data_IF_162725034575
#
_entry.id   IF_162725034575
#
_cell.length_a   1.000
_cell.length_b   1.000
_cell.length_c   1.000
_cell.angle_alpha   90.00
_cell.angle_beta   90.00
_cell.angle_gamma   90.00
#
_symmetry.space_group_name_H-M   'P 1'
#
loop_
_entity.id
_entity.type
_entity.pdbx_description
1 polymer ?
#
# COMPACT_ATOMS: atom_id res chain seq x y z
N UNK A 1 1.14 -41.99 -0.16
CA UNK A 1 2.50 -42.86 0.82
C UNK A 1 1.22 -43.00 2.15
N UNK A 2 1.38 -42.25 3.33
CA UNK A 2 0.26 -42.79 4.29
C UNK A 2 -0.42 -43.58 3.85
N UNK A 3 -1.63 -43.88 3.26
CA UNK A 3 -2.33 -44.01 3.04
C UNK A 3 -2.07 -45.93 2.64
N UNK A 4 -1.04 -46.12 2.08
CA UNK A 4 -0.38 -47.68 1.48
C UNK A 4 0.39 -48.25 2.51
N UNK A 5 1.30 -47.34 3.17
CA UNK A 5 2.17 -47.91 4.42
C UNK A 5 1.72 -47.12 5.87
N UNK A 6 1.90 -48.46 6.92
CA UNK A 6 1.45 -48.29 8.11
C UNK A 6 2.87 -47.40 8.67
N UNK A 7 3.77 -47.32 8.23
CA UNK A 7 5.56 -47.18 9.17
C UNK A 7 5.04 -45.57 8.87
N UNK A 8 5.09 -45.30 7.54
CA UNK A 8 4.72 -43.82 7.00
C UNK A 8 3.64 -43.04 8.10
N UNK A 9 2.55 -43.95 8.12
CA UNK A 9 1.47 -42.97 9.46
C UNK A 9 2.01 -42.50 11.10
N UNK A 10 3.04 -43.01 11.06
CA UNK A 10 3.98 -42.47 12.41
C UNK A 10 5.05 -41.61 12.09
N UNK A 11 4.99 -40.78 11.03
CA UNK A 11 6.08 -40.21 10.58
C UNK A 11 5.80 -38.97 10.47
N UNK A 12 6.66 -37.81 10.63
CA UNK A 12 6.47 -36.29 10.40
C UNK A 12 6.99 -36.28 9.03
N UNK A 13 6.37 -35.35 7.88
CA UNK A 13 6.53 -35.02 6.71
C UNK A 13 8.33 -35.01 7.01
N UNK A 14 8.63 -34.56 7.78
CA UNK A 14 10.22 -34.24 7.57
C UNK A 14 11.28 -35.24 8.11
N UNK A 15 10.54 -36.25 8.43
CA UNK A 15 11.05 -37.63 8.79
C UNK A 15 10.93 -38.83 7.32
N UNK A 16 10.19 -38.25 6.80
CA UNK A 16 9.74 -39.31 5.38
C UNK A 16 10.83 -39.27 4.82
N UNK A 17 12.28 -38.52 4.36
CA UNK A 17 13.01 -39.00 3.36
C UNK A 17 14.11 -39.95 4.47
N UNK A 18 13.99 -39.60 5.42
CA UNK A 18 14.98 -40.78 6.63
C UNK A 18 14.54 -42.22 6.26
N UNK A 19 13.46 -42.58 5.34
CA UNK A 19 13.32 -43.86 5.97
C UNK A 19 12.58 -44.42 4.46
N UNK A 20 12.38 -43.23 3.64
CA UNK A 20 11.57 -43.44 1.93
C UNK A 20 12.57 -42.70 1.52
N UNK A 21 12.10 -43.54 0.14
CA UNK A 21 12.90 -42.92 -1.39
C UNK A 21 12.04 -42.31 -2.25
N UNK A 22 11.96 -41.71 -3.16
CA UNK A 22 10.77 -41.11 -3.89
C UNK A 22 11.88 -41.98 -5.39
N UNK A 23 10.95 -42.97 -5.91
CA UNK A 23 11.30 -43.27 -7.29
C UNK A 23 10.80 -42.25 -8.29
N UNK A 24 11.95 -41.76 -8.78
CA UNK A 24 11.55 -40.67 -10.29
C UNK A 24 10.45 -41.10 -11.39
N UNK A 25 10.94 -42.54 -11.64
CA UNK A 25 10.73 -43.39 -12.81
C UNK A 25 8.84 -43.78 -12.20
N UNK A 26 8.47 -44.68 -11.31
CA UNK A 26 7.41 -44.94 -10.83
C UNK A 26 6.94 -43.74 -10.23
N UNK A 27 7.05 -42.83 -10.03
CA UNK A 27 6.08 -41.42 -9.56
C UNK A 27 5.61 -41.88 -7.97
N UNK A 28 6.56 -42.73 -7.33
CA UNK A 28 6.31 -43.58 -6.00
C UNK A 28 7.03 -43.59 -4.89
N UNK A 29 6.79 -43.71 -3.85
CA UNK A 29 7.64 -43.82 -2.22
C UNK A 29 7.98 -45.24 -2.07
N UNK A 30 9.01 -45.52 -1.90
CA UNK A 30 9.12 -46.52 -1.09
C UNK A 30 10.13 -46.80 -0.26
N UNK A 31 9.80 -47.71 0.66
CA UNK A 31 10.99 -47.76 2.00
C UNK A 31 12.20 -47.74 1.97
N UNK A 32 13.51 -47.20 2.44
CA UNK A 32 14.74 -46.99 1.73
C UNK A 32 15.07 -48.68 1.56
N UNK A 33 16.23 -49.22 0.85
CA UNK A 33 16.74 -50.66 0.38
C UNK A 33 18.02 -50.53 0.91
N UNK A 34 18.10 -49.33 1.89
CA UNK A 34 19.98 -49.14 2.64
C UNK A 34 19.82 -48.07 3.73
N UNK A 35 20.67 -48.78 4.67
CA UNK A 35 20.70 -47.89 5.62
C UNK A 35 21.36 -48.42 7.20
N UNK A 36 20.97 -47.96 7.80
CA UNK A 36 21.12 -48.58 9.54
C UNK A 36 19.62 -49.20 9.78
N UNK A 37 19.74 -50.24 11.07
CA UNK A 37 17.94 -50.23 11.07
C UNK A 37 18.30 -49.20 12.46
N UNK A 38 16.68 -48.93 11.92
CA UNK A 38 16.32 -47.82 13.14
C UNK A 38 16.14 -48.45 14.39
N UNK A 39 16.48 -47.96 15.91
CA UNK A 39 16.17 -48.54 16.83
C UNK A 39 14.81 -48.31 17.52
N UNK A 40 14.04 -47.41 16.99
CA UNK A 40 12.86 -46.53 17.36
C UNK A 40 11.72 -46.68 16.36
N UNK A 41 11.95 -47.48 15.72
CA UNK A 41 10.92 -48.03 14.55
C UNK A 41 10.71 -49.70 14.21
N UNK A 42 9.52 -49.50 14.12
CA UNK A 42 9.34 -51.08 13.54
C UNK A 42 10.43 -52.02 12.98
N UNK A 43 10.24 -53.19 13.61
CA UNK A 43 11.43 -54.28 12.78
C UNK A 43 11.43 -54.23 10.93
N UNK A 44 12.84 -53.77 10.56
CA UNK A 44 12.98 -54.15 9.26
C UNK A 44 12.55 -52.32 8.60
N UNK A 45 12.49 -51.13 9.39
CA UNK A 45 12.54 -50.15 8.71
C UNK A 45 14.18 -49.29 9.07
N UNK A 46 14.37 -49.55 7.92
CA UNK A 46 16.00 -48.45 7.62
C UNK A 46 15.94 -46.85 8.02
N UNK A 47 17.27 -46.72 8.39
CA UNK A 47 17.36 -45.18 8.18
C UNK A 47 18.70 -44.99 7.61
N UNK A 48 18.22 -43.47 6.37
CA UNK A 48 19.14 -43.16 5.12
C UNK A 48 20.04 -42.19 6.52
N UNK A 49 21.08 -41.40 6.11
CA UNK A 49 22.11 -40.25 6.18
C UNK A 49 21.20 -39.48 5.46
N UNK A 50 20.50 -39.63 4.78
CA UNK A 50 19.35 -38.55 3.91
C UNK A 50 18.81 -37.62 4.56
N UNK A 51 19.03 -36.27 4.42
CA UNK A 51 18.31 -34.96 4.64
C UNK A 51 17.44 -34.20 4.14
N UNK A 52 16.36 -34.66 4.10
CA UNK A 52 15.38 -33.94 3.59
C UNK A 52 15.55 -32.28 3.67
N UNK A 53 15.06 -31.55 2.31
CA UNK A 53 14.88 -30.17 2.33
C UNK A 53 13.57 -29.85 2.52
N UNK A 54 13.13 -29.17 3.06
CA UNK A 54 12.05 -28.77 3.02
C UNK A 54 11.83 -27.31 2.68
N UNK A 55 11.05 -26.86 1.54
CA UNK A 55 11.13 -25.52 0.91
C UNK A 55 11.00 -24.05 2.03
N UNK A 56 11.72 -23.06 2.24
CA UNK A 56 11.27 -22.42 3.09
C UNK A 56 10.05 -21.59 2.32
N UNK A 57 8.67 -21.50 2.78
CA UNK A 57 7.44 -20.73 2.59
C UNK A 57 7.23 -19.56 3.63
N UNK A 58 7.16 -18.23 3.10
CA UNK A 58 7.15 -17.48 3.65
C UNK A 58 5.15 -17.56 4.37
N UNK A 59 4.80 -16.57 5.32
CA UNK A 59 3.26 -16.24 5.92
C UNK A 59 2.51 -16.01 4.79
N UNK A 60 3.15 -14.91 4.25
CA UNK A 60 2.68 -13.99 2.56
C UNK A 60 1.95 -15.03 1.99
N UNK A 61 2.62 -16.53 1.55
CA UNK A 61 1.98 -17.30 0.43
C UNK A 61 0.68 -18.11 1.27
N UNK A 62 0.21 -17.78 2.14
CA UNK A 62 -1.00 -18.17 2.83
C UNK A 62 -1.55 -19.55 3.22
N UNK A 63 -1.94 -20.08 2.11
CA UNK A 63 -1.99 -22.00 2.48
C UNK A 63 -0.98 -22.48 1.97
N UNK A 64 -0.59 -22.01 0.97
CA UNK A 64 0.78 -23.38 0.62
C UNK A 64 2.07 -22.91 2.29
N UNK A 65 1.61 -21.92 3.23
CA UNK A 65 2.50 -21.73 4.85
C UNK A 65 1.44 -22.76 5.42
N UNK A 66 -0.08 -22.43 5.62
CA UNK A 66 -0.45 -23.28 6.33
C UNK A 66 -0.83 -24.70 6.28
N UNK A 67 -0.10 -24.78 5.01
CA UNK A 67 -0.47 -26.54 4.93
C UNK A 67 0.90 -27.27 4.91
N UNK A 68 2.13 -26.60 4.87
CA UNK A 68 3.61 -26.63 5.01
C UNK A 68 3.49 -26.94 7.23
N UNK A 69 2.94 -26.04 7.59
CA UNK A 69 2.84 -25.68 9.13
C UNK A 69 2.39 -27.28 9.89
N UNK A 70 0.86 -27.35 8.62
CA UNK A 70 0.39 -28.74 9.41
C UNK A 70 1.72 -30.41 8.99
N UNK A 71 2.07 -30.42 7.81
CA UNK A 71 2.65 -31.07 7.47
C UNK A 71 3.84 -31.35 7.92
N UNK A 72 4.49 -30.74 8.89
CA UNK A 72 5.82 -30.83 10.09
C UNK A 72 5.38 -30.93 11.20
N UNK A 73 3.80 -30.76 11.78
CA UNK A 73 3.24 -30.98 13.43
C UNK A 73 2.34 -32.39 13.30
N UNK A 74 1.81 -32.63 11.63
CA UNK A 74 0.66 -33.43 12.27
C UNK A 74 1.52 -35.23 11.18
N UNK A 75 1.26 -36.20 12.13
CA UNK A 75 1.70 -37.19 11.61
C UNK A 75 0.85 -37.91 10.61
N UNK A 76 1.51 -38.53 10.02
CA UNK A 76 1.00 -39.90 8.86
C UNK A 76 -0.36 -39.25 8.42
N UNK A 77 -0.19 -38.25 7.68
CA UNK A 77 -2.10 -37.92 7.32
C UNK A 77 -1.93 -38.29 6.07
N UNK A 78 -3.79 -38.71 5.97
CA UNK A 78 -3.78 -39.95 4.46
C UNK A 78 -4.61 -38.66 4.09
N UNK A 79 -4.91 -38.21 3.89
CA UNK A 79 -5.54 -36.81 2.78
C UNK A 79 -5.59 -35.34 3.75
N UNK A 80 -5.41 -34.58 2.47
CA UNK A 80 -5.68 -33.10 3.05
C UNK A 80 -6.98 -32.95 4.07
N UNK A 81 -8.22 -33.61 3.89
CA UNK A 81 -9.22 -33.84 5.53
C UNK A 81 -8.84 -33.90 6.64
N UNK A 82 -7.53 -35.13 6.46
CA UNK A 82 -6.98 -35.58 7.78
C UNK A 82 -6.13 -34.63 7.97
N UNK A 83 -5.64 -33.78 7.23
CA UNK A 83 -4.91 -32.42 7.88
C UNK A 83 -5.66 -31.48 8.60
N UNK A 84 -6.73 -31.24 7.87
CA UNK A 84 -7.55 -30.31 8.78
C UNK A 84 -8.45 -30.90 9.74
N UNK A 85 -8.59 -31.97 9.94
CA UNK A 85 -9.43 -32.81 11.07
C UNK A 85 -8.53 -32.02 12.57
N UNK A 86 -8.75 -31.80 13.55
CA UNK A 86 -8.58 -31.37 14.41
C UNK A 86 -9.62 -31.97 15.46
N UNK A 87 -9.18 -32.25 16.56
CA UNK A 87 -10.44 -33.54 17.75
C UNK A 87 -11.74 -34.21 16.71
N UNK A 88 -11.71 -34.65 15.76
CA UNK A 88 -12.49 -35.40 15.57
C UNK A 88 -13.12 -34.53 14.14
N UNK A 89 -13.07 -32.57 14.52
CA UNK A 89 -13.79 -31.89 13.63
C UNK A 89 -13.30 -31.36 12.38
N UNK A 90 -13.62 -31.59 11.13
CA UNK A 90 -13.28 -31.15 10.14
C UNK A 90 -13.58 -29.61 9.94
N UNK A 91 -12.46 -28.85 10.11
CA UNK A 91 -11.89 -27.47 9.57
C UNK A 91 -12.18 -27.31 8.53
N UNK A 92 -12.45 -25.79 7.58
CA UNK A 92 -12.59 -25.46 6.66
C UNK A 92 -11.56 -25.12 5.60
N UNK A 93 -10.55 -24.65 6.72
CA UNK A 93 -9.22 -24.25 5.71
C UNK A 93 -8.59 -24.56 6.79
N UNK A 94 -6.52 -25.22 5.96
CA UNK A 94 -5.24 -24.82 6.97
C UNK A 94 -5.20 -24.16 7.83
N UNK A 95 -6.05 -22.83 7.70
CA UNK A 95 -5.37 -21.68 8.60
C UNK A 95 -6.11 -22.20 10.18
N UNK A 96 -7.28 -22.30 9.74
CA UNK A 96 -8.65 -22.98 11.10
C UNK A 96 -7.63 -24.29 11.66
N UNK A 97 -7.50 -24.95 10.84
CA UNK A 97 -6.74 -26.12 11.41
C UNK A 97 -5.92 -25.49 12.42
N UNK A 98 -4.57 -24.89 11.55
CA UNK A 98 -3.39 -24.51 12.48
C UNK A 98 -3.82 -23.86 13.90
N UNK A 99 -4.49 -22.72 13.83
CA UNK A 99 -5.49 -22.07 14.89
C UNK A 99 -5.82 -23.05 16.22
N UNK A 100 -6.61 -23.85 15.23
CA UNK A 100 -6.99 -24.66 16.60
C UNK A 100 -6.09 -26.10 17.48
N UNK A 101 -5.16 -25.74 16.41
CA UNK A 101 -3.69 -26.88 17.14
C UNK A 101 -2.82 -26.05 17.99
N UNK A 102 -3.22 -24.66 18.17
CA UNK A 102 -2.31 -23.87 18.59
C UNK A 102 -0.89 -23.44 18.25
N UNK A 103 -0.88 -23.71 16.89
CA UNK A 103 0.65 -23.29 16.14
C UNK A 103 0.52 -22.00 15.46
N UNK A 104 -0.19 -21.04 15.91
CA UNK A 104 -0.03 -19.84 14.74
C UNK A 104 -0.31 -18.86 16.62
N UNK A 105 0.73 -18.11 16.02
CA UNK A 105 1.14 -16.92 17.37
C UNK A 105 -0.36 -15.92 17.51
N UNK A 106 -0.66 -15.81 18.63
CA UNK A 106 -2.09 -15.58 19.23
C UNK A 106 -2.25 -13.81 18.82
N UNK A 107 -3.14 -13.15 18.53
CA UNK A 107 -3.15 -12.08 18.05
C UNK A 107 -3.32 -11.17 19.13
N UNK A 108 -3.00 -11.59 20.54
CA UNK A 108 -3.30 -10.74 21.67
C UNK A 108 -2.22 -9.54 21.64
N UNK A 109 -0.91 -9.86 21.61
CA UNK A 109 -0.21 -8.75 22.04
C UNK A 109 -0.51 -7.40 20.69
N UNK A 110 -1.15 -7.34 19.50
CA UNK A 110 -1.66 -6.83 18.87
C UNK A 110 -3.03 -5.85 19.54
N UNK A 111 -3.94 -6.64 20.02
CA UNK A 111 -4.68 -6.48 20.32
C UNK A 111 -4.82 -5.58 22.06
N UNK A 112 -3.88 -6.29 22.88
CA UNK A 112 -3.42 -5.35 24.23
C UNK A 112 -2.62 -4.02 23.47
N UNK A 113 -1.81 -3.92 22.50
CA UNK A 113 -1.87 -2.87 21.77
C UNK A 113 -2.68 -1.62 21.21
N UNK A 114 -3.53 -2.18 20.63
CA UNK A 114 -4.71 -1.59 20.23
C UNK A 114 -5.85 -0.93 21.65
N UNK A 115 -5.71 -1.46 22.58
CA UNK A 115 -6.30 -1.11 23.51
C UNK A 115 -5.98 -0.01 24.07
N UNK A 116 -4.13 -0.18 24.39
CA UNK A 116 -3.24 0.67 25.01
C UNK A 116 -3.77 1.89 24.40
N UNK A 117 -3.47 1.75 22.78
CA UNK A 117 -3.15 3.07 22.43
C UNK A 117 -4.85 3.62 22.07
N UNK A 118 -5.77 3.44 22.42
CA UNK A 118 -7.33 3.87 21.90
C UNK A 118 -7.62 4.63 22.84
N UNK A 119 -7.19 4.30 23.89
CA UNK A 119 -7.08 4.86 25.68
C UNK A 119 -6.77 6.47 25.45
N UNK A 120 -5.40 6.22 24.53
CA UNK A 120 -4.42 7.63 24.99
C UNK A 120 -4.07 8.09 23.72
N UNK A 121 -4.17 7.72 22.19
CA UNK A 121 -4.11 8.63 21.27
C UNK A 121 -5.36 8.33 20.63
N UNK A 122 -4.84 9.79 19.83
CA UNK A 122 -6.24 10.38 18.50
C UNK A 122 -6.40 8.97 17.51
N UNK A 123 -7.28 8.84 16.79
CA UNK A 123 -8.24 8.36 15.96
C UNK A 123 -6.86 8.13 14.52
N UNK A 124 -6.65 9.44 14.33
CA UNK A 124 -5.62 9.47 12.92
C UNK A 124 -4.59 8.48 13.42
N UNK A 125 -3.83 8.75 14.53
CA UNK A 125 -2.78 8.12 14.93
C UNK A 125 -2.66 6.43 15.45
N UNK A 126 -4.26 6.28 15.94
CA UNK A 126 -4.55 4.87 15.86
C UNK A 126 -4.28 3.98 14.42
N UNK A 127 -5.03 4.90 13.60
CA UNK A 127 -5.57 4.20 11.88
C UNK A 127 -3.78 4.16 11.79
N UNK A 128 -2.99 4.92 11.85
CA UNK A 128 -1.11 4.97 11.44
C UNK A 128 -0.66 3.62 12.12
N UNK A 129 -1.02 3.31 13.71
CA UNK A 129 -0.52 2.08 14.41
C UNK A 129 -0.96 0.91 14.12
N UNK A 130 -2.65 0.71 13.56
CA UNK A 130 -3.09 0.14 12.64
C UNK A 130 -2.60 -0.89 11.88
N UNK A 131 -2.26 0.19 10.62
CA UNK A 131 -1.65 -0.15 9.32
C UNK A 131 -0.62 -0.66 9.59
N UNK A 132 0.72 -0.05 10.41
CA UNK A 132 1.73 -0.58 10.92
C UNK A 132 1.66 -2.17 11.01
N UNK A 133 0.87 -2.76 12.08
CA UNK A 133 0.77 -3.54 12.12
C UNK A 133 -0.20 -4.85 11.06
N UNK A 134 -0.60 -3.83 10.18
CA UNK A 134 -1.00 -4.91 8.76
C UNK A 134 0.04 -5.14 8.06
N UNK A 135 0.79 -4.57 7.88
CA UNK A 135 2.42 -4.18 6.91
C UNK A 135 2.75 -4.56 7.50
N UNK A 136 3.18 -4.68 8.39
CA UNK A 136 4.84 -5.31 8.76
C UNK A 136 4.24 -6.21 10.32
N UNK A 137 3.36 -6.55 10.93
CA UNK A 137 2.82 -7.05 12.03
C UNK A 137 2.45 -8.64 11.16
N UNK A 138 2.91 -9.58 11.70
CA UNK A 138 2.73 -11.20 11.29
C UNK A 138 1.27 -11.23 11.62
N UNK A 139 0.24 -10.59 11.97
CA UNK A 139 -1.39 -10.30 12.42
C UNK A 139 -1.52 -12.23 11.80
N UNK A 140 -2.21 -12.99 12.70
CA UNK A 140 -2.95 -14.31 12.25
C UNK A 140 -4.10 -13.67 11.99
N UNK A 141 -5.13 -12.87 12.22
CA UNK A 141 -6.65 -12.90 11.73
C UNK A 141 -6.88 -10.99 11.86
N UNK A 142 -6.07 -9.92 11.06
CA UNK A 142 -6.39 -8.84 10.83
C UNK A 142 -7.32 -8.50 10.86
N UNK A 143 -8.26 -9.20 10.56
CA UNK A 143 -10.04 -9.15 9.99
C UNK A 143 -10.74 -8.63 11.31
N UNK A 144 -10.91 -9.52 12.20
CA UNK A 144 -11.07 -9.68 13.69
C UNK A 144 -10.38 -8.17 14.68
N UNK A 145 -9.05 -8.22 14.22
CA UNK A 145 -8.66 -6.87 14.57
C UNK A 145 -8.98 -5.70 14.39
N UNK A 146 -9.73 -5.50 13.03
CA UNK A 146 -10.99 -4.81 12.84
C UNK A 146 -12.08 -4.27 13.08
N UNK A 147 -12.65 -5.64 13.27
CA UNK A 147 -14.27 -5.88 13.74
C UNK A 147 -14.35 -5.23 15.22
N UNK A 148 -13.08 -5.47 16.13
CA UNK A 148 -12.90 -5.26 16.98
C UNK A 148 -12.78 -3.55 17.57
N UNK A 149 -11.72 -2.66 16.24
CA UNK A 149 -10.95 -1.79 16.63
C UNK A 149 -11.99 -0.46 15.89
N UNK A 150 -12.65 -0.66 14.88
CA UNK A 150 -13.40 -0.09 13.66
C UNK A 150 -14.26 1.16 13.97
N UNK A 151 -14.64 1.01 15.30
CA UNK A 151 -15.19 2.42 16.06
C UNK A 151 -14.68 3.16 16.81
N UNK A 152 -13.10 2.72 16.88
CA UNK A 152 -12.32 3.57 18.07
C UNK A 152 -11.29 4.32 16.70
N UNK A 153 -11.08 3.55 15.14
CA UNK A 153 -10.43 4.35 13.88
C UNK A 153 -11.70 5.14 13.51
N UNK A 154 -12.33 5.39 13.71
CA UNK A 154 -13.47 6.01 13.16
C UNK A 154 -13.93 7.30 13.92
N UNK A 155 -13.48 7.11 15.71
CA UNK A 155 -13.91 8.19 16.57
C UNK A 155 -14.18 9.44 15.97
N UNK A 156 -13.31 9.89 15.41
CA UNK A 156 -13.35 11.67 15.09
C UNK A 156 -14.02 12.04 13.91
N UNK A 157 -14.38 11.16 12.92
CA UNK A 157 -15.43 11.16 11.89
C UNK A 157 -16.82 11.19 12.29
N UNK A 158 -16.64 10.13 13.30
CA UNK A 158 -17.84 10.26 13.68
C UNK A 158 -18.68 11.14 14.72
N UNK A 159 -17.24 11.88 14.77
CA UNK A 159 -17.65 13.50 16.23
C UNK A 159 -17.72 14.22 15.41
N UNK A 160 -17.54 14.34 14.12
CA UNK A 160 -17.76 15.20 12.77
C UNK A 160 -18.66 15.13 12.28
N UNK A 161 -19.71 14.45 12.54
CA UNK A 161 -21.07 14.08 12.30
C UNK A 161 -21.35 13.04 10.83
N UNK A 162 -20.31 12.50 10.73
CA UNK A 162 -20.70 11.46 9.50
C UNK A 162 -20.95 10.48 10.04
N UNK A 163 -22.23 9.48 8.88
CA UNK A 163 -22.87 8.14 9.19
C UNK A 163 -21.78 7.22 9.48
N UNK A 164 -22.07 6.27 10.17
CA UNK A 164 -20.96 4.67 10.18
C UNK A 164 -21.04 4.35 9.05
N UNK A 165 -21.27 4.48 7.75
CA UNK A 165 -20.78 3.94 6.81
C UNK A 165 -19.99 4.80 5.83
N UNK A 166 -20.34 6.17 6.23
CA UNK A 166 -19.10 6.97 5.45
C UNK A 166 -18.27 7.03 6.51
N UNK A 167 -18.08 6.92 7.83
CA UNK A 167 -16.61 7.07 8.25
C UNK A 167 -15.82 5.91 8.32
N UNK A 168 -16.40 4.27 7.68
CA UNK A 168 -16.16 3.73 7.94
C UNK A 168 -15.35 3.30 6.80
N UNK A 169 -16.04 3.72 5.09
CA UNK A 169 -15.31 4.12 4.28
C UNK A 169 -14.10 5.01 4.24
N UNK A 170 -14.14 5.62 5.02
CA UNK A 170 -13.28 6.90 4.68
C UNK A 170 -12.07 6.37 5.80
N UNK A 171 -12.40 5.59 6.58
CA UNK A 171 -11.11 5.04 7.45
C UNK A 171 -10.93 3.83 6.62
N UNK A 172 -10.98 3.42 5.89
CA UNK A 172 -10.38 2.18 5.39
C UNK A 172 -10.10 2.71 3.79
N UNK A 173 -10.15 4.05 3.13
CA UNK A 173 -9.44 4.43 2.40
C UNK A 173 -8.44 4.95 3.06
N UNK A 174 -8.19 5.90 3.98
CA UNK A 174 -7.34 6.58 4.51
C UNK A 174 -5.86 5.50 5.05
N UNK A 175 -6.88 3.97 5.20
CA UNK A 175 -5.39 2.89 5.51
C UNK A 175 -4.94 2.39 4.27
N UNK A 176 -5.52 2.43 3.48
CA UNK A 176 -4.97 1.99 1.96
C UNK A 176 -4.08 3.04 1.39
N UNK A 177 -4.11 4.28 1.70
CA UNK A 177 -3.02 4.94 1.41
C UNK A 177 -1.48 4.81 2.12
N UNK A 178 -1.84 4.54 3.38
CA UNK A 178 -0.93 4.50 4.84
C UNK A 178 -0.45 2.78 4.30
N UNK A 179 -0.85 1.99 3.75
CA UNK A 179 -0.64 0.67 3.59
C UNK A 179 0.20 0.81 2.30
N UNK A 180 -0.03 1.62 0.96
CA UNK A 180 0.86 2.20 0.13
C UNK A 180 2.09 2.50 0.34
N UNK A 181 2.15 3.56 1.37
CA UNK A 181 3.39 3.75 1.92
C UNK A 181 4.11 3.22 2.82
N UNK A 182 3.79 2.35 3.12
CA UNK A 182 4.69 1.45 3.64
C UNK A 182 4.59 -0.22 2.91
N UNK A 183 3.98 -0.05 2.01
CA UNK A 183 4.88 -1.25 1.07
C UNK A 183 3.77 -2.70 1.62
N UNK A 184 2.43 -2.48 1.95
CA UNK A 184 1.45 -2.84 2.32
C UNK A 184 0.79 -3.70 1.07
N UNK A 185 0.27 -4.91 1.34
CA UNK A 185 -1.08 -5.28 0.11
C UNK A 185 -2.49 -4.30 0.49
N UNK A 186 -2.87 -4.30 -0.87
CA UNK A 186 -4.43 -4.03 -0.28
C UNK A 186 -5.42 -4.25 0.48
N UNK A 187 -6.62 -3.66 0.87
CA UNK A 187 -7.25 -4.08 1.78
C UNK A 187 -8.05 -5.62 1.95
N UNK A 188 -8.38 -6.14 0.65
CA UNK A 188 -8.78 -7.86 0.83
C UNK A 188 -7.75 -8.30 1.09
N UNK A 189 -6.44 -8.37 0.79
CA UNK A 189 -5.48 -9.10 1.43
C UNK A 189 -5.06 -9.56 2.93
N UNK A 190 -5.85 -8.83 3.52
CA UNK A 190 -5.97 -8.74 4.78
C UNK A 190 -7.09 -9.22 5.47
N UNK A 191 -7.98 -9.48 4.65
CA UNK A 191 -9.74 -9.88 4.77
C UNK A 191 -10.47 -8.75 5.44
N UNK A 192 -10.02 -7.22 5.13
CA UNK A 192 -10.79 -5.80 5.33
C UNK A 192 -11.52 -5.84 3.70
N UNK A 193 -12.34 -5.35 4.33
CA UNK A 193 -13.79 -5.09 3.15
C UNK A 193 -12.67 -3.87 2.28
N UNK A 194 -13.42 -3.47 0.99
CA UNK A 194 -12.91 -2.21 -0.18
C UNK A 194 -13.63 -1.14 0.65
N UNK A 195 -13.35 0.19 0.54
CA UNK A 195 -13.71 1.39 0.71
C UNK A 195 -15.23 1.35 0.29
N UNK A 196 -16.11 1.89 0.42
CA UNK A 196 -17.36 2.22 -0.25
C UNK A 196 -16.95 3.19 -1.33
N UNK A 197 -17.19 3.13 -2.58
CA UNK A 197 -16.80 4.00 -4.05
C UNK A 197 -18.08 4.37 -4.00
N UNK A 198 -18.19 5.36 -3.07
CA UNK A 198 -19.11 7.07 -3.75
C UNK A 198 -18.24 8.08 -4.37
N UNK A 199 -18.77 7.67 -5.63
CA UNK A 199 -17.90 8.60 -6.75
C UNK A 199 -17.42 9.88 -5.82
N UNK A 200 -16.04 10.01 -5.69
CA UNK A 200 -15.91 11.64 -5.06
C UNK A 200 -16.90 12.46 -5.28
N UNK A 201 -18.08 13.24 -4.39
CA UNK A 201 -18.95 13.78 -5.20
C UNK A 201 -17.76 15.45 -4.79
N UNK A 202 -17.55 16.01 -6.18
CA UNK A 202 -17.34 17.27 -6.25
C UNK A 202 -18.42 18.16 -6.38
N UNK A 203 -18.37 18.97 -5.28
CA UNK A 203 -20.21 19.66 -5.27
C UNK A 203 -20.52 19.32 -4.58
N UNK A 204 -22.15 19.33 -5.26
CA UNK A 204 -23.98 19.05 -4.45
C UNK A 204 -24.04 18.10 -5.01
N UNK A 205 -23.26 16.72 -5.74
CA UNK A 205 -23.84 15.57 -6.03
C UNK A 205 -24.82 15.77 -7.47
N UNK A 206 -25.19 17.04 -8.06
CA UNK A 206 -25.46 16.40 -9.13
C UNK A 206 -24.84 17.46 -10.34
N UNK A 207 -23.78 16.40 -11.21
CA UNK A 207 -23.46 16.71 -12.08
C UNK A 207 -24.38 16.57 -13.50
N UNK A 208 -24.46 17.65 -14.49
CA UNK A 208 -25.21 17.59 -15.43
C UNK A 208 -24.96 17.06 -16.76
N UNK A 209 -25.27 15.95 -17.10
CA UNK A 209 -24.42 15.07 -17.78
C UNK A 209 -25.11 14.87 -19.31
N UNK A 210 -24.41 15.48 -20.31
CA UNK A 210 -24.83 15.52 -21.93
C UNK A 210 -25.34 14.43 -22.61
N UNK A 211 -26.05 14.39 -23.64
CA UNK A 211 -26.41 13.17 -24.50
C UNK A 211 -25.83 12.17 -24.07
N UNK A 212 -24.27 12.38 -24.13
CA UNK A 212 -23.57 11.35 -24.27
C UNK A 212 -23.18 10.89 -23.22
N UNK A 213 -24.06 10.93 -22.07
CA UNK A 213 -23.78 10.62 -20.88
C UNK A 213 -22.33 11.33 -19.68
N UNK A 214 -21.57 12.14 -20.49
CA UNK A 214 -20.45 13.08 -20.15
C UNK A 214 -20.63 13.87 -19.04
N UNK A 215 -19.99 14.29 -17.99
CA UNK A 215 -20.05 15.09 -17.08
C UNK A 215 -19.75 16.64 -18.11
N UNK A 216 -21.14 16.99 -17.98
CA UNK A 216 -20.95 18.57 -18.62
C UNK A 216 -20.41 19.84 -17.91
N UNK A 217 -19.58 20.60 -18.30
CA UNK A 217 -19.11 21.63 -17.75
C UNK A 217 -19.13 23.01 -17.77
N UNK A 218 -19.68 23.56 -16.68
CA UNK A 218 -20.40 24.70 -17.31
C UNK A 218 -19.62 26.08 -18.44
N UNK A 219 -20.66 26.35 -19.38
CA UNK A 219 -19.86 27.44 -20.16
C UNK A 219 -19.24 28.32 -19.87
N UNK A 220 -19.75 28.83 -18.90
CA UNK A 220 -18.57 29.87 -18.48
C UNK A 220 -16.92 28.97 -18.02
N UNK A 221 -17.00 28.36 -18.08
CA UNK A 221 -15.35 27.91 -17.72
C UNK A 221 -15.00 27.21 -18.67
N UNK A 222 -15.44 26.95 -20.30
CA UNK A 222 -15.03 26.44 -21.29
C UNK A 222 -14.78 27.84 -21.95
N UNK A 223 -13.63 27.54 -23.00
CA UNK A 223 -13.15 28.37 -24.33
C UNK A 223 -13.35 26.98 -25.04
N UNK A 224 -13.43 27.92 -26.54
CA UNK A 224 -13.14 27.01 -27.81
C UNK A 224 -11.92 26.65 -27.99
N UNK A 225 -11.44 25.20 -28.77
CA UNK A 225 -10.42 24.79 -28.81
C UNK A 225 -9.51 25.33 -29.54
N UNK A 226 -9.31 26.51 -30.48
CA UNK A 226 -8.91 27.49 -31.46
C UNK A 226 -8.11 28.95 -30.08
N UNK A 227 -8.53 28.72 -29.30
CA UNK A 227 -8.41 29.87 -28.43
C UNK A 227 -7.08 29.90 -28.01
N UNK A 228 -6.61 31.30 -28.55
CA UNK A 228 -5.11 31.83 -28.65
C UNK A 228 -4.57 31.92 -26.93
N UNK A 229 -3.75 31.80 -26.52
CA UNK A 229 -3.16 32.35 -25.03
C UNK A 229 -3.21 34.29 -24.60
N UNK A 230 -3.43 34.85 -25.31
CA UNK A 230 -3.96 36.14 -25.65
C UNK A 230 -5.50 36.30 -25.19
N UNK A 231 -6.50 35.02 -25.80
CA UNK A 231 -7.52 35.08 -25.78
C UNK A 231 -8.05 34.75 -24.09
N UNK A 232 -6.67 33.99 -23.96
CA UNK A 232 -7.50 33.00 -22.40
C UNK A 232 -7.10 34.32 -21.45
N UNK A 233 -5.50 35.13 -22.04
CA UNK A 233 -4.94 36.12 -20.48
C UNK A 233 -6.43 37.36 -20.43
N UNK A 234 -6.83 37.77 -21.91
CA UNK A 234 -7.70 38.80 -21.45
C UNK A 234 -9.06 37.65 -20.71
N UNK A 235 -9.41 36.64 -21.48
CA UNK A 235 -10.66 36.05 -20.74
C UNK A 235 -10.51 36.05 -18.80
N UNK A 236 -9.22 35.93 -18.37
CA UNK A 236 -8.70 35.53 -16.90
C UNK A 236 -8.77 36.93 -16.25
N UNK A 237 -8.10 37.84 -16.78
CA UNK A 237 -7.58 39.05 -16.58
C UNK A 237 -7.64 40.01 -17.93
N UNK A 238 -9.48 40.35 -17.61
CA UNK A 238 -9.95 41.58 -18.52
C UNK A 238 -9.32 43.20 -18.52
N UNK A 239 -8.72 43.57 -17.71
CA UNK A 239 -7.85 44.50 -17.36
C UNK A 239 -6.66 44.78 -16.74
N UNK A 240 -5.46 45.71 -17.50
CA UNK A 240 -3.90 45.13 -16.61
C UNK A 240 -3.98 46.94 -16.01
N UNK A 241 -4.64 47.90 -16.27
CA UNK A 241 -4.83 49.41 -16.07
C UNK A 241 -4.48 49.25 -14.26
N UNK A 242 -4.06 50.24 -13.72
CA UNK A 242 -3.88 50.30 -12.69
C UNK A 242 -5.36 50.90 -11.52
N UNK A 243 -5.82 49.74 -10.99
CA UNK A 243 -6.93 49.97 -10.66
C UNK A 243 -7.06 49.15 -9.39
N UNK A 244 -7.61 49.38 -8.19
CA UNK A 244 -7.62 48.83 -6.67
C UNK A 244 -8.34 47.20 -6.96
N UNK A 245 -9.48 47.10 -7.85
CA UNK A 245 -9.64 45.98 -8.53
C UNK A 245 -8.72 44.79 -9.10
N UNK A 246 -7.82 45.77 -9.36
CA UNK A 246 -6.56 45.29 -10.20
C UNK A 246 -6.22 44.01 -9.23
N UNK A 247 -5.27 44.44 -8.46
CA UNK A 247 -4.69 43.74 -7.37
C UNK A 247 -5.55 42.92 -6.78
N UNK A 248 -6.61 42.75 -6.50
CA UNK A 248 -6.85 41.90 -5.96
C UNK A 248 -8.21 40.64 -6.71
N UNK A 249 -8.22 40.96 -8.16
CA UNK A 249 -8.47 40.06 -8.88
C UNK A 249 -7.16 39.23 -9.65
N UNK A 250 -6.06 39.86 -9.43
CA UNK A 250 -4.60 39.28 -10.09
C UNK A 250 -4.31 38.07 -8.53
N UNK A 251 -4.55 38.55 -7.06
CA UNK A 251 -4.38 37.60 -6.02
C UNK A 251 -5.34 36.86 -6.40
N UNK A 252 -6.50 36.42 -6.43
CA UNK A 252 -7.61 35.76 -6.73
C UNK A 252 -7.53 34.52 -7.58
N UNK A 253 -6.86 34.62 -8.49
CA UNK A 253 -6.65 33.90 -9.96
C UNK A 253 -5.66 33.89 -10.55
N UNK A 254 -5.48 32.70 -10.99
CA UNK A 254 -4.04 32.08 -11.64
C UNK A 254 -4.73 31.23 -12.64
N UNK A 255 -3.80 31.27 -13.89
CA UNK A 255 -3.47 30.33 -15.00
C UNK A 255 -2.21 29.47 -14.69
N UNK A 256 -3.48 27.89 -15.11
CA UNK A 256 -2.35 26.71 -14.38
C UNK A 256 -2.12 25.71 -16.03
N UNK A 257 -1.25 25.81 -15.99
CA UNK A 257 -0.49 24.56 -17.43
C UNK A 257 0.05 23.42 -16.86
N UNK A 258 0.02 22.23 -17.73
CA UNK A 258 0.91 21.46 -17.50
C UNK A 258 2.55 20.98 -17.68
N UNK A 259 2.89 22.39 -18.26
CA UNK A 259 4.27 22.25 -19.10
C UNK A 259 4.51 23.65 -18.60
N UNK A 260 6.32 23.90 -17.97
CA UNK A 260 6.68 24.88 -17.56
C UNK A 260 6.46 25.68 -18.54
N UNK A 261 6.96 25.28 -19.69
CA UNK A 261 7.47 26.24 -21.08
C UNK A 261 6.30 26.76 -21.73
N UNK A 262 4.94 26.30 -21.11
CA UNK A 262 3.95 26.96 -21.51
C UNK A 262 3.30 28.14 -20.44
N UNK A 263 3.70 27.64 -18.97
CA UNK A 263 3.43 29.07 -18.57
C UNK A 263 4.79 30.04 -18.32
N UNK A 264 5.84 29.61 -18.89
CA UNK A 264 6.69 30.75 -19.44
C UNK A 264 6.20 31.57 -20.75
N UNK A 265 5.43 31.42 -21.57
CA UNK A 265 5.24 31.61 -22.80
C UNK A 265 3.83 32.70 -22.33
N UNK A 266 3.18 32.21 -21.02
CA UNK A 266 1.80 33.18 -20.93
C UNK A 266 2.05 33.99 -19.93
N UNK A 267 2.82 33.82 -19.08
CA UNK A 267 3.82 34.55 -18.29
C UNK A 267 4.09 35.75 -18.52
N UNK A 268 5.19 35.96 -19.78
CA UNK A 268 5.92 36.78 -20.72
C UNK A 268 4.84 37.23 -21.98
N UNK A 269 3.69 36.89 -22.05
CA UNK A 269 2.49 37.33 -22.84
C UNK A 269 1.84 38.47 -21.54
N UNK A 270 1.55 38.02 -20.34
CA UNK A 270 1.54 38.80 -19.69
C UNK A 270 1.78 40.12 -19.05
N UNK A 271 3.25 39.81 -18.63
CA UNK A 271 4.20 40.95 -18.25
C UNK A 271 4.34 42.09 -19.62
N UNK A 272 3.83 41.52 -20.87
CA UNK A 272 4.14 42.35 -22.02
C UNK A 272 2.69 43.72 -21.84
N UNK A 273 1.78 42.82 -21.46
CA UNK A 273 0.64 44.06 -21.25
C UNK A 273 0.43 45.05 -20.12
N UNK A 274 1.04 44.76 -19.12
CA UNK A 274 1.31 45.59 -18.09
C UNK A 274 2.17 47.15 -18.38
N UNK A 275 0.97 48.34 -17.70
CA UNK A 275 1.40 49.39 -18.27
C UNK A 275 2.90 49.79 -17.53
N UNK A 276 3.51 49.95 -17.93
CA UNK A 276 5.20 50.56 -16.79
C UNK A 276 6.36 50.06 -17.63
N UNK A 277 7.77 50.52 -17.40
CA UNK A 277 8.58 50.11 -18.20
C UNK A 277 9.22 48.90 -17.23
N UNK A 278 9.71 47.67 -18.17
CA UNK A 278 10.19 46.20 -17.85
C UNK A 278 11.31 46.61 -16.94
N UNK A 279 11.50 45.99 -16.10
CA UNK A 279 12.76 46.13 -15.17
C UNK A 279 13.07 44.63 -14.82
N UNK A 280 14.77 44.20 -15.21
CA UNK A 280 15.19 43.24 -15.24
C UNK A 280 16.04 43.17 -14.04
N UNK A 281 15.56 41.86 -13.27
CA UNK A 281 16.28 41.39 -11.91
C UNK A 281 16.90 40.20 -12.18
N UNK A 282 18.21 40.44 -11.95
CA UNK A 282 19.13 39.24 -12.09
C UNK A 282 19.49 38.88 -10.77
N UNK A 283 19.61 37.33 -10.92
CA UNK A 283 20.10 36.66 -9.15
C UNK A 283 21.38 37.07 -9.07
N UNK A 284 21.43 36.84 -7.61
CA UNK A 284 22.83 37.48 -6.97
C UNK A 284 23.89 36.13 -8.02
N UNK A 285 25.26 36.77 -8.20
CA UNK A 285 26.21 36.01 -8.74
C UNK A 285 27.33 35.37 -7.84
N UNK A 286 27.21 36.43 -6.95
CA UNK A 286 28.50 35.78 -6.04
C UNK A 286 28.20 35.63 -4.37
N UNK A 287 28.64 34.64 -4.22
CA UNK A 287 28.72 33.79 -2.83
C UNK A 287 29.66 34.95 -1.43
N UNK A 288 29.00 35.59 -0.39
CA UNK A 288 30.03 36.76 0.22
C UNK A 288 30.69 35.50 1.31
N UNK A 289 31.94 35.36 1.03
CA UNK A 289 33.03 34.89 2.06
C UNK A 289 32.75 33.12 1.95
N UNK A 290 33.59 32.75 1.17
CA UNK A 290 34.58 31.45 1.78
C UNK A 290 36.08 31.03 1.02
N UNK A 291 36.74 31.49 2.05
CA UNK A 291 38.69 30.91 2.00
C UNK A 291 38.45 29.67 1.78
N UNK A 292 37.48 28.59 1.27
CA UNK A 292 37.87 27.74 0.72
C UNK A 292 37.82 27.50 -0.81
N UNK A 293 38.64 27.30 -1.09
CA UNK A 293 38.65 26.95 -2.25
C UNK A 293 38.14 25.82 -3.52
N UNK A 294 37.08 24.99 -2.95
CA UNK A 294 36.23 23.94 -2.99
C UNK A 294 34.83 24.71 -4.18
N UNK A 295 34.96 25.82 -3.99
CA UNK A 295 33.01 26.49 -4.91
C UNK A 295 33.42 27.21 -5.62
N UNK A 296 34.41 27.85 -6.07
CA UNK A 296 34.69 28.21 -7.05
C UNK A 296 33.56 27.70 -8.53
N UNK A 297 32.04 27.87 -8.81
CA UNK A 297 31.81 27.74 -9.77
C UNK A 297 31.55 28.99 -10.66
N UNK A 298 32.05 28.80 -12.01
CA UNK A 298 31.60 29.59 -13.04
C UNK A 298 30.41 30.69 -12.96
N UNK A 299 30.24 31.80 -12.89
CA UNK A 299 29.39 32.19 -12.95
C UNK A 299 28.05 31.86 -14.30
N UNK A 300 28.66 32.07 -14.99
CA UNK A 300 28.24 31.28 -16.38
C UNK A 300 27.46 30.15 -16.26
N UNK A 301 27.68 29.16 -15.03
CA UNK A 301 27.12 28.09 -14.75
C UNK A 301 25.90 28.33 -13.53
N UNK A 302 26.09 29.34 -13.01
CA UNK A 302 25.33 29.95 -11.97
C UNK A 302 24.43 29.99 -12.86
N UNK A 303 24.18 30.99 -13.54
CA UNK A 303 23.24 31.32 -14.45
C UNK A 303 22.45 30.91 -15.14
N UNK A 304 22.97 29.57 -15.34
CA UNK A 304 22.06 28.37 -15.65
C UNK A 304 21.18 27.39 -15.07
N UNK A 305 21.77 27.57 -13.75
CA UNK A 305 20.85 26.95 -12.64
C UNK A 305 19.46 27.09 -12.88
N UNK A 306 18.59 26.31 -13.02
CA UNK A 306 17.10 26.55 -12.81
C UNK A 306 16.71 25.58 -12.31
N UNK A 307 17.05 25.34 -10.82
CA UNK A 307 16.55 24.15 -9.66
C UNK A 307 14.88 24.54 -9.22
N UNK A 308 14.22 23.49 -9.66
CA UNK A 308 12.67 23.50 -8.97
C UNK A 308 12.00 23.90 -7.68
N UNK A 309 11.06 24.66 -7.53
CA UNK A 309 10.94 25.64 -6.45
C UNK A 309 11.69 27.21 -6.14
N UNK A 310 12.84 27.66 -6.87
CA UNK A 310 13.53 28.35 -7.34
C UNK A 310 13.15 29.77 -8.21
N UNK A 311 13.03 30.70 -8.01
CA UNK A 311 12.61 31.67 -9.34
C UNK A 311 14.08 31.73 -10.01
N UNK A 312 13.55 32.23 -11.59
CA UNK A 312 14.90 31.77 -12.74
C UNK A 312 16.00 32.97 -11.93
N UNK A 313 16.99 32.57 -13.09
CA UNK A 313 18.52 33.72 -12.59
C UNK A 313 17.80 35.07 -13.18
N UNK A 314 17.30 35.48 -14.44
CA UNK A 314 16.61 36.45 -14.95
C UNK A 314 15.65 36.24 -15.20
N UNK A 315 14.90 37.50 -13.90
CA UNK A 315 13.17 37.97 -13.81
C UNK A 315 13.03 38.40 -14.62
N UNK A 316 12.12 39.58 -15.04
CA UNK A 316 11.55 40.61 -16.00
C UNK A 316 10.34 41.19 -15.54
#
# INVERSE_FOLDING_TARGET
LCRQDAVARGLLYQEVPRHFTWDRSAHQWHRAGRGRVAADQPAGVLTTGNIGRVYTVSPRMGDCFYLRLLLVNVRGPTSFEALRTVDGVLLPTFKAACQARGLLEDDRHWRLCLCEASETRLPAALRRLFAAILSHGDSSDPAKLWQEFSGELAGDLLHQGYSPEAAESEVLRELQKLLNTMGGAELPAYGLPEPHVQPDQVGNGELPEDEEGMVSLPSEILMPDDTTTEQLIQHVYPSFEPSPDRDQMFAERSILSPLNKTVDEANAACLALFPGESRVYLSVDSIPNDDTAATNFPPELLNRLDPNGLPHHRLE
#
